data_IF_189389128067
#
_entry.id   IF_189389128067
#
_cell.length_a   1.000
_cell.length_b   1.000
_cell.length_c   1.000
_cell.angle_alpha   90.00
_cell.angle_beta   90.00
_cell.angle_gamma   90.00
#
_symmetry.space_group_name_H-M   'P 1'
#
loop_
_entity.id
_entity.type
_entity.pdbx_description
1 polymer ?
#
# COMPACT_ATOMS: atom_id res chain seq x y z
N UNK A 1 -20.19 1.51 16.01
CA UNK A 1 -19.99 0.31 16.04
C UNK A 1 -18.21 -0.07 15.92
N UNK A 2 -17.76 -1.01 16.32
CA UNK A 2 -16.54 -1.44 16.44
C UNK A 2 -16.49 -1.82 14.86
N UNK A 3 -17.22 -2.70 14.20
CA UNK A 3 -16.86 -2.48 13.17
C UNK A 3 -17.05 -0.92 11.93
N UNK A 4 -17.50 -0.13 12.45
CA UNK A 4 -17.44 1.18 11.58
C UNK A 4 -15.95 2.00 11.87
N UNK A 5 -15.71 1.66 13.00
CA UNK A 5 -13.86 1.82 13.76
C UNK A 5 -12.87 1.39 12.63
N UNK A 6 -13.44 0.18 12.66
CA UNK A 6 -12.75 -1.00 11.47
C UNK A 6 -12.46 -0.62 10.10
N UNK A 7 -13.88 -0.34 9.50
CA UNK A 7 -13.56 0.14 8.15
C UNK A 7 -13.17 0.86 8.10
N UNK A 8 -13.01 2.69 8.96
CA UNK A 8 -12.42 3.97 8.61
C UNK A 8 -11.36 3.89 8.62
N UNK A 9 -10.88 2.82 9.67
CA UNK A 9 -8.75 2.60 9.73
C UNK A 9 -8.83 2.09 8.32
N UNK A 10 -9.45 0.77 7.94
CA UNK A 10 -8.73 -0.06 6.74
C UNK A 10 -9.05 0.66 5.65
N UNK A 11 -9.94 1.95 5.61
CA UNK A 11 -10.46 2.40 3.97
C UNK A 11 -8.93 3.97 4.55
N UNK A 12 -8.43 4.44 5.71
CA UNK A 12 -7.42 5.34 5.91
C UNK A 12 -6.19 4.43 5.35
N UNK A 13 -6.27 3.14 5.49
CA UNK A 13 -4.74 2.34 5.82
C UNK A 13 -4.69 2.41 4.04
N UNK A 14 -5.76 1.67 3.58
CA UNK A 14 -5.57 1.82 2.38
C UNK A 14 -5.25 2.60 1.18
N UNK A 15 -6.16 3.80 1.86
CA UNK A 15 -5.86 5.03 0.46
C UNK A 15 -4.29 6.11 1.07
N UNK A 16 -3.47 5.62 2.49
CA UNK A 16 -2.41 5.78 2.69
C UNK A 16 -1.21 4.73 1.56
N UNK A 17 -1.86 3.36 1.16
CA UNK A 17 -0.83 2.73 0.66
C UNK A 17 -0.83 3.27 -0.60
N UNK A 18 -2.00 3.47 -1.28
CA UNK A 18 -2.53 3.63 -2.77
C UNK A 18 -1.62 4.87 -3.28
N UNK A 19 -1.57 5.84 -2.21
CA UNK A 19 -0.72 7.09 -2.28
C UNK A 19 0.47 6.77 -2.07
N UNK A 20 1.30 6.09 -1.23
CA UNK A 20 3.19 5.99 -1.22
C UNK A 20 2.84 4.95 -2.21
N UNK A 21 2.81 3.65 -2.89
CA UNK A 21 2.54 3.16 -3.75
C UNK A 21 2.82 3.92 -5.27
N UNK A 22 1.44 5.17 -5.46
CA UNK A 22 1.46 6.05 -6.51
C UNK A 22 2.79 7.04 -6.72
N UNK A 23 3.57 7.62 -5.26
CA UNK A 23 4.67 8.26 -5.08
C UNK A 23 6.04 7.56 -5.31
N UNK A 24 6.00 6.15 -4.82
CA UNK A 24 7.25 5.23 -5.40
C UNK A 24 7.24 5.13 -6.98
N UNK A 25 6.50 5.43 -8.03
CA UNK A 25 6.26 5.76 -9.24
C UNK A 25 7.65 6.28 -9.82
N UNK A 26 8.39 6.23 -10.11
CA UNK A 26 9.92 6.68 -10.41
C UNK A 26 9.70 7.24 -12.10
N UNK A 27 9.09 6.97 -12.73
CA UNK A 27 8.63 7.06 -14.22
C UNK A 27 8.04 8.05 -14.06
N UNK A 28 6.75 8.40 -12.96
CA UNK A 28 5.60 9.54 -13.39
C UNK A 28 6.91 11.00 -12.33
N UNK A 29 7.33 10.17 -10.95
CA UNK A 29 8.07 11.29 -10.45
C UNK A 29 9.47 11.28 -10.25
N UNK A 30 9.97 10.76 -11.00
CA UNK A 30 11.78 11.16 -11.30
C UNK A 30 12.43 10.30 -10.21
N UNK A 31 13.41 11.58 -9.52
CA UNK A 31 14.21 11.75 -8.28
C UNK A 31 13.54 11.59 -7.11
N UNK A 32 12.27 12.36 -7.41
CA UNK A 32 11.31 13.23 -6.05
C UNK A 32 10.26 11.73 -5.70
N UNK A 33 10.35 10.50 -6.74
CA UNK A 33 9.80 9.72 -6.13
C UNK A 33 10.37 8.99 -4.69
N UNK A 34 9.30 8.12 -4.23
CA UNK A 34 9.78 7.46 -2.57
C UNK A 34 10.67 6.19 -2.97
N UNK A 35 11.39 6.02 -2.55
CA UNK A 35 12.46 4.48 -2.80
C UNK A 35 10.96 3.22 -2.13
N UNK A 36 11.06 3.00 -3.59
CA UNK A 36 9.97 1.33 -4.05
C UNK A 36 10.55 0.46 -2.59
N UNK A 37 11.67 0.12 -2.53
CA UNK A 37 11.93 -0.85 -1.14
C UNK A 37 11.87 0.05 0.06
N UNK A 38 11.56 1.38 0.40
CA UNK A 38 11.06 1.42 1.89
C UNK A 38 9.57 1.29 2.05
N UNK A 39 8.68 1.23 0.66
CA UNK A 39 7.34 1.55 0.58
C UNK A 39 7.06 -0.19 0.93
N UNK A 40 7.82 -0.98 0.35
CA UNK A 40 7.65 -2.46 0.32
C UNK A 40 7.98 -2.67 2.08
N UNK A 41 8.98 -2.44 2.46
CA UNK A 41 9.17 -2.40 3.81
C UNK A 41 8.32 -1.71 4.93
N UNK A 42 7.81 -0.79 4.61
CA UNK A 42 6.95 -0.15 5.83
C UNK A 42 5.78 -0.42 5.86
N UNK A 43 4.97 -1.23 4.68
CA UNK A 43 3.72 -1.80 4.65
C UNK A 43 4.29 -3.17 4.75
N UNK A 44 5.05 -4.06 4.55
CA UNK A 44 5.28 -5.16 5.23
C UNK A 44 4.62 -5.63 6.18
N UNK A 45 3.88 -6.56 6.47
CA UNK A 45 3.58 -7.32 7.56
C UNK A 45 1.95 -6.70 7.96
N UNK A 46 1.73 -5.97 7.17
CA UNK A 46 0.53 -5.16 6.81
C UNK A 46 -0.50 -5.13 6.34
N UNK A 47 -0.06 -5.74 4.69
CA UNK A 47 -1.22 -6.66 4.22
C UNK A 47 -1.40 -7.51 3.93
N UNK A 48 -2.95 -8.20 3.61
CA UNK A 48 -3.89 -8.81 3.65
C UNK A 48 -3.59 -10.17 2.46
N UNK A 49 -3.19 -11.05 2.82
CA UNK A 49 -2.08 -12.23 1.92
C UNK A 49 -0.63 -11.77 1.16
N UNK A 50 0.02 -11.37 1.76
CA UNK A 50 1.17 -10.93 1.65
C UNK A 50 1.91 -11.97 0.98
N UNK A 51 1.37 -13.17 1.47
CA UNK A 51 2.10 -14.45 0.40
C UNK A 51 2.02 -14.58 -1.19
N UNK A 52 0.62 -14.18 -1.86
CA UNK A 52 0.45 -14.09 -2.34
C UNK A 52 0.41 -13.15 -3.68
N UNK A 53 1.01 -11.85 -2.70
CA UNK A 53 1.64 -10.75 -3.55
C UNK A 53 2.89 -10.84 -4.08
N UNK A 54 3.13 -10.13 -5.70
CA UNK A 54 4.37 -10.10 -5.64
C UNK A 54 5.58 -9.28 -5.33
N UNK A 55 6.28 -9.72 -5.87
CA UNK A 55 7.43 -9.01 -4.87
C UNK A 55 7.45 -7.38 -5.00
N UNK A 56 7.24 -6.79 -6.42
CA UNK A 56 7.22 -5.44 -6.48
C UNK A 56 5.33 -5.26 -6.25
N UNK A 57 4.86 -5.48 -5.48
CA UNK A 57 3.19 -5.29 -5.51
C UNK A 57 2.82 -3.93 -5.27
N UNK A 58 4.06 -2.76 -5.47
CA UNK A 58 3.54 -1.22 -5.61
C UNK A 58 3.32 -0.88 -7.55
N UNK A 59 2.98 -2.12 -7.84
CA UNK A 59 2.20 -1.96 -9.53
C UNK A 59 0.94 -2.55 -9.60
N UNK A 60 0.76 -3.41 -8.71
CA UNK A 60 -0.60 -3.60 -8.40
C UNK A 60 -1.97 -3.05 -8.10
N UNK A 61 -2.22 -2.62 -9.11
CA UNK A 61 -4.03 -1.83 -8.85
C UNK A 61 -4.89 -3.53 -8.03
N UNK A 62 -5.02 -2.77 -6.88
CA UNK A 62 -5.94 -3.56 -6.13
C UNK A 62 -5.30 -4.25 -4.57
N UNK A 63 -4.04 -3.55 -4.06
CA UNK A 63 -3.31 -4.40 -3.14
C UNK A 63 -4.42 -3.86 -1.97
N UNK A 64 -5.62 -4.44 -1.37
CA UNK A 64 -6.09 -4.21 -0.49
C UNK A 64 -6.19 -4.71 0.81
N UNK A 65 -5.85 -3.73 1.88
CA UNK A 65 -5.75 -4.56 3.09
C UNK A 65 -7.25 -4.77 3.51
N UNK A 66 -7.25 -6.30 4.04
CA UNK A 66 -8.49 -7.12 4.28
C UNK A 66 -9.74 -6.45 4.51
N UNK A 67 -10.81 -6.58 3.43
CA UNK A 67 -12.37 -6.08 4.03
C UNK A 67 -12.70 -7.18 5.10
#
# INVERSE_FOLDING_TARGET
>A
SDQEIKNRWLKTINKRIAIDCLLSNKAKYGNNSINKSLVLKTWQKTLLNEDRLLEDWTKETGVLVGV
#
